data_IF_432321273839
#
_entry.id   IF_432321273839
#
_cell.length_a   1.000
_cell.length_b   1.000
_cell.length_c   1.000
_cell.angle_alpha   90.00
_cell.angle_beta   90.00
_cell.angle_gamma   90.00
#
_symmetry.space_group_name_H-M   'P 1'
#
loop_
_entity.id
_entity.type
_entity.pdbx_description
1 polymer ?
#
# COMPACT_ATOMS: atom_id res chain seq x y z
N UNK A 1 -38.67 3.94 -32.43
CA UNK A 1 -39.75 2.74 -32.21
C UNK A 1 -39.51 2.31 -30.81
N UNK A 2 -40.60 2.25 -30.22
CA UNK A 2 -40.83 1.48 -28.51
C UNK A 2 -40.39 0.12 -28.52
N UNK A 3 -40.44 -0.03 -27.17
CA UNK A 3 -39.97 -1.12 -26.25
C UNK A 3 -38.61 -1.38 -25.76
N UNK A 4 -38.59 -1.83 -24.35
CA UNK A 4 -39.39 -1.64 -23.29
C UNK A 4 -38.21 -2.14 -22.25
N UNK A 5 -38.73 -1.57 -21.33
CA UNK A 5 -37.84 -1.92 -19.81
C UNK A 5 -38.51 -2.88 -18.62
N UNK A 6 -37.48 -4.03 -18.87
CA UNK A 6 -37.96 -4.83 -17.75
C UNK A 6 -37.34 -4.32 -16.70
N UNK A 7 -37.87 -4.48 -15.03
CA UNK A 7 -37.34 -3.91 -13.74
C UNK A 7 -37.92 -5.41 -12.75
N UNK A 8 -36.52 -5.78 -12.45
CA UNK A 8 -37.36 -7.22 -11.61
C UNK A 8 -36.06 -6.81 -10.20
N UNK A 9 -36.87 -6.25 -9.38
CA UNK A 9 -36.48 -6.53 -7.61
C UNK A 9 -38.10 -6.94 -6.98
N UNK A 10 -38.07 -7.34 -5.80
CA UNK A 10 -37.82 -8.39 -5.45
C UNK A 10 -38.65 -9.60 -4.77
N UNK A 11 -38.73 -10.64 -4.37
CA UNK A 11 -39.62 -11.86 -4.19
C UNK A 11 -38.66 -12.81 -2.86
N UNK A 12 -39.27 -12.46 -1.51
CA UNK A 12 -39.07 -13.39 -0.13
C UNK A 12 -40.51 -13.25 0.25
N UNK A 13 -41.41 -13.86 -0.15
CA UNK A 13 -42.05 -14.28 1.14
C UNK A 13 -41.18 -15.49 2.54
N UNK A 14 -41.56 -15.44 3.55
CA UNK A 14 -40.89 -16.85 4.31
C UNK A 14 -42.01 -17.88 4.43
N UNK A 15 -41.26 -18.71 4.76
CA UNK A 15 -41.92 -20.03 5.46
C UNK A 15 -41.45 -20.46 6.69
N UNK A 16 -42.15 -19.87 7.49
CA UNK A 16 -42.10 -20.37 9.51
C UNK A 16 -42.41 -22.08 9.42
N UNK A 17 -41.40 -22.51 9.47
CA UNK A 17 -41.05 -24.16 9.98
C UNK A 17 -40.52 -24.51 11.90
N UNK A 18 -41.97 -24.25 12.19
CA UNK A 18 -41.63 -24.55 14.54
C UNK A 18 -40.97 -26.09 14.19
N UNK A 19 -39.40 -26.20 14.45
CA UNK A 19 -39.24 -27.13 14.92
C UNK A 19 -38.64 -26.96 16.67
N UNK A 20 -39.41 -27.47 17.70
CA UNK A 20 -39.34 -27.62 18.98
C UNK A 20 -38.17 -28.74 19.21
N UNK A 21 -37.10 -28.08 19.78
CA UNK A 21 -35.92 -29.25 20.10
C UNK A 21 -35.85 -28.40 21.26
N UNK A 22 -35.92 -29.52 22.37
CA UNK A 22 -35.58 -29.42 23.73
C UNK A 22 -34.10 -28.85 23.80
N UNK A 23 -33.98 -27.77 24.94
CA UNK A 23 -32.99 -26.92 25.37
C UNK A 23 -32.03 -27.99 26.21
N UNK A 24 -31.38 -28.72 25.82
CA UNK A 24 -29.72 -29.55 26.58
C UNK A 24 -29.27 -28.36 26.73
N UNK A 25 -29.33 -28.33 27.86
CA UNK A 25 -28.07 -28.00 28.49
C UNK A 25 -27.15 -27.98 28.57
N UNK A 26 -25.98 -27.72 27.75
CA UNK A 26 -24.50 -28.18 27.54
C UNK A 26 -23.85 -27.61 28.69
N UNK A 27 -23.79 -28.08 30.15
CA UNK A 27 -23.10 -27.47 31.11
C UNK A 27 -21.53 -27.77 30.51
N UNK A 28 -21.01 -26.68 30.03
CA UNK A 28 -19.24 -26.49 29.69
C UNK A 28 -18.72 -27.17 31.31
N UNK A 29 -18.45 -28.33 31.11
CA UNK A 29 -17.58 -29.17 32.50
C UNK A 29 -16.45 -28.58 32.48
N UNK A 30 -16.10 -28.08 33.83
CA UNK A 30 -14.62 -27.57 34.17
C UNK A 30 -13.81 -28.53 33.87
N UNK A 31 -13.39 -28.66 32.51
CA UNK A 31 -12.01 -29.26 32.75
C UNK A 31 -10.51 -28.81 32.95
N UNK A 32 -10.49 -29.99 34.33
CA UNK A 32 -9.41 -29.38 35.18
C UNK A 32 -8.19 -29.14 34.80
N UNK A 33 -7.41 -28.10 34.96
CA UNK A 33 -6.77 -27.50 34.00
C UNK A 33 -5.71 -27.54 34.63
N UNK A 34 -4.60 -29.08 33.83
CA UNK A 34 -3.33 -29.78 34.01
C UNK A 34 -2.22 -28.26 33.63
N UNK A 35 -1.69 -27.38 34.73
CA UNK A 35 -1.01 -26.73 34.59
C UNK A 35 0.62 -27.58 34.01
N UNK A 36 0.77 -26.84 32.68
CA UNK A 36 1.78 -27.09 32.04
C UNK A 36 3.20 -25.80 32.25
N UNK A 37 4.09 -26.26 32.70
CA UNK A 37 5.20 -25.24 32.74
C UNK A 37 6.12 -25.41 31.74
N UNK A 38 6.66 -24.00 30.94
CA UNK A 38 7.90 -23.70 29.75
C UNK A 38 8.40 -23.16 30.29
N UNK A 39 9.41 -22.63 29.78
CA UNK A 39 10.58 -21.64 29.64
C UNK A 39 10.80 -20.94 28.72
N UNK A 40 10.47 -19.81 28.40
CA UNK A 40 10.29 -18.87 26.85
C UNK A 40 11.74 -18.12 26.97
N UNK A 41 12.87 -18.01 26.65
CA UNK A 41 13.84 -16.74 26.91
C UNK A 41 14.04 -16.87 28.43
N UNK A 42 14.25 -17.86 28.99
CA UNK A 42 14.68 -18.00 30.16
C UNK A 42 13.43 -17.67 31.43
N UNK A 43 12.41 -17.03 30.68
CA UNK A 43 11.09 -16.54 31.81
C UNK A 43 10.41 -17.87 31.50
N UNK A 44 9.75 -18.16 33.21
CA UNK A 44 8.98 -18.86 33.51
C UNK A 44 7.32 -18.92 33.07
N UNK A 45 6.96 -19.82 32.16
CA UNK A 45 5.42 -18.93 31.94
C UNK A 45 4.61 -20.21 32.13
N UNK A 46 3.51 -20.47 32.40
CA UNK A 46 2.16 -21.27 32.37
C UNK A 46 1.53 -21.26 30.98
N UNK A 47 1.47 -23.05 30.88
CA UNK A 47 0.07 -23.13 29.94
C UNK A 47 -0.66 -24.08 30.27
N UNK A 48 -1.83 -23.89 29.59
CA UNK A 48 -2.23 -24.93 29.33
C UNK A 48 -2.70 -25.72 28.11
N UNK A 49 -3.19 -27.43 28.57
CA UNK A 49 -3.18 -28.19 28.03
C UNK A 49 -3.97 -27.55 26.29
N UNK A 50 -3.00 -28.37 25.74
CA UNK A 50 -3.89 -28.05 23.77
C UNK A 50 -3.10 -26.95 23.55
N UNK A 51 -2.38 -26.07 24.21
CA UNK A 51 -2.05 -24.46 24.06
C UNK A 51 -0.15 -24.59 23.05
N UNK A 52 -0.61 -23.77 21.76
CA UNK A 52 0.71 -23.90 21.22
C UNK A 52 1.58 -22.74 21.51
N UNK A 53 3.28 -22.84 21.45
CA UNK A 53 4.30 -22.35 22.08
C UNK A 53 3.77 -20.57 21.04
N UNK A 54 3.01 -20.46 20.47
CA UNK A 54 2.68 -19.25 19.70
C UNK A 54 2.03 -18.37 20.82
N UNK A 55 0.75 -19.09 21.12
CA UNK A 55 -0.24 -19.08 21.66
C UNK A 55 0.18 -18.36 23.41
N UNK A 56 0.76 -19.06 23.74
CA UNK A 56 1.23 -18.76 24.72
C UNK A 56 2.48 -18.01 25.26
N UNK A 57 3.17 -17.56 23.99
CA UNK A 57 4.02 -16.34 23.79
C UNK A 57 3.33 -14.75 24.10
N UNK A 58 1.99 -15.00 23.12
CA UNK A 58 1.50 -14.08 22.86
C UNK A 58 0.45 -13.74 24.21
N UNK A 59 0.05 -14.52 24.66
CA UNK A 59 -0.60 -14.23 26.21
C UNK A 59 0.41 -12.97 27.27
N UNK A 60 1.89 -14.22 26.97
CA UNK A 60 2.53 -13.55 28.13
C UNK A 60 3.34 -12.00 27.81
N UNK A 61 3.19 -11.58 26.52
CA UNK A 61 3.50 -10.32 25.80
C UNK A 61 4.70 -10.97 24.98
N UNK A 62 5.03 -12.19 25.04
CA UNK A 62 6.72 -12.44 24.53
C UNK A 62 6.30 -12.19 22.71
N UNK A 63 7.07 -11.59 21.89
CA UNK A 63 7.06 -11.67 20.78
C UNK A 63 7.60 -12.52 20.13
N UNK A 64 6.83 -12.95 19.08
CA UNK A 64 7.04 -14.17 17.89
C UNK A 64 6.52 -14.00 16.46
N UNK A 65 7.12 -13.23 15.91
CA UNK A 65 6.06 -13.20 14.58
C UNK A 65 6.22 -14.22 13.75
N UNK A 66 4.61 -14.02 13.12
CA UNK A 66 3.54 -14.73 12.21
C UNK A 66 3.18 -14.04 11.60
N UNK A 67 2.87 -14.34 9.97
CA UNK A 67 2.17 -13.58 8.88
C UNK A 67 1.06 -14.73 9.02
N UNK A 68 1.04 -15.92 8.55
CA UNK A 68 0.06 -16.74 8.34
C UNK A 68 -0.58 -17.27 9.28
N UNK A 69 -0.97 -16.85 10.77
CA UNK A 69 -1.48 -17.00 12.17
C UNK A 69 -2.44 -16.17 12.10
N UNK A 70 -3.54 -16.33 11.84
CA UNK A 70 -5.14 -15.56 12.81
C UNK A 70 -5.66 -16.67 13.05
N UNK A 71 -6.41 -15.69 14.48
CA UNK A 71 -6.90 -16.22 15.32
C UNK A 71 -8.49 -16.92 15.12
N UNK A 72 -8.76 -17.84 15.88
CA UNK A 72 -9.86 -18.67 15.55
C UNK A 72 -10.15 -19.35 14.51
N UNK A 73 -8.69 -19.08 13.69
CA UNK A 73 -8.11 -20.19 12.35
C UNK A 73 -7.40 -21.73 12.91
N UNK A 74 -7.53 -22.96 12.10
CA UNK A 74 -6.24 -23.89 13.02
C UNK A 74 -4.91 -23.27 12.04
N UNK A 75 -4.08 -23.28 12.67
CA UNK A 75 -2.28 -23.26 12.29
C UNK A 75 -2.27 -23.86 11.48
N UNK A 76 -1.49 -23.47 10.62
CA UNK A 76 -1.12 -24.06 9.15
C UNK A 76 0.47 -24.32 9.23
N UNK A 77 1.51 -23.04 9.93
CA UNK A 77 2.87 -23.46 9.74
C UNK A 77 3.33 -22.82 8.54
N UNK A 78 2.77 -22.33 7.50
CA UNK A 78 3.00 -22.71 5.82
C UNK A 78 4.17 -21.12 5.99
N UNK A 79 3.71 -20.17 6.91
CA UNK A 79 5.08 -18.87 6.46
C UNK A 79 6.23 -18.87 7.28
N UNK A 80 6.48 -19.94 8.49
CA UNK A 80 8.16 -20.07 8.99
C UNK A 80 8.06 -18.82 9.83
N UNK A 81 7.80 -17.61 9.70
CA UNK A 81 8.68 -16.51 10.66
C UNK A 81 7.80 -17.05 11.89
N UNK A 82 7.26 -17.73 12.59
CA UNK A 82 7.34 -18.31 13.89
C UNK A 82 8.03 -19.17 14.19
N UNK A 83 9.29 -19.15 13.54
CA UNK A 83 9.79 -20.75 14.00
C UNK A 83 10.84 -20.38 15.65
N UNK A 84 11.29 -21.09 16.37
CA UNK A 84 11.34 -20.94 17.52
C UNK A 84 12.58 -22.24 17.30
N UNK A 85 13.38 -22.12 18.47
CA UNK A 85 14.64 -23.14 18.92
C UNK A 85 13.65 -23.93 19.79
N UNK A 86 13.81 -25.39 20.27
CA UNK A 86 13.38 -25.99 21.55
C UNK A 86 14.38 -26.61 21.99
N UNK A 87 14.49 -26.72 23.17
CA UNK A 87 15.62 -27.75 23.18
C UNK A 87 15.43 -28.95 23.54
N UNK A 88 16.39 -29.67 23.06
CA UNK A 88 16.33 -30.99 22.45
C UNK A 88 15.92 -30.86 21.09
N UNK A 89 15.46 -30.40 20.23
CA UNK A 89 15.33 -30.60 19.12
C UNK A 89 16.21 -30.42 17.88
N UNK A 90 16.17 -30.96 17.19
CA UNK A 90 17.33 -30.56 15.86
C UNK A 90 16.80 -29.85 15.10
N UNK A 91 15.69 -30.04 14.62
CA UNK A 91 15.06 -28.48 13.95
C UNK A 91 14.47 -27.56 14.73
N UNK A 92 14.53 -26.57 13.96
CA UNK A 92 13.60 -25.59 14.57
C UNK A 92 11.93 -25.34 14.37
N UNK A 93 11.16 -25.69 15.62
CA UNK A 93 9.25 -25.69 15.13
C UNK A 93 9.32 -24.34 15.34
N UNK A 94 7.57 -24.50 14.18
CA UNK A 94 6.91 -23.83 14.40
C UNK A 94 5.92 -23.29 15.57
N UNK A 95 6.35 -22.34 15.74
CA UNK A 95 5.40 -22.26 17.37
C UNK A 95 4.14 -22.16 17.26
N UNK A 96 3.54 -22.22 16.21
CA UNK A 96 2.40 -21.83 15.84
C UNK A 96 1.20 -23.05 15.89
N UNK A 97 2.28 -24.05 15.59
CA UNK A 97 1.69 -25.61 15.25
C UNK A 97 2.56 -26.58 16.15
N UNK A 98 3.05 -25.86 17.19
CA UNK A 98 4.33 -25.97 18.39
C UNK A 98 3.33 -26.94 19.49
N UNK A 99 2.45 -28.19 19.88
CA UNK A 99 1.91 -27.67 21.52
C UNK A 99 3.04 -28.11 22.73
N UNK A 100 2.77 -27.20 23.41
CA UNK A 100 3.66 -27.16 25.07
C UNK A 100 3.21 -28.52 25.26
N UNK A 101 4.49 -28.63 26.21
CA UNK A 101 4.88 -30.15 26.83
C UNK A 101 5.37 -29.09 28.27
N UNK A 102 5.54 -30.25 29.16
CA UNK A 102 5.52 -29.69 30.40
C UNK A 102 7.83 -29.57 30.96
N UNK A 103 7.90 -28.95 31.18
CA UNK A 103 9.58 -28.34 31.22
C UNK A 103 9.73 -28.28 30.08
N UNK A 104 9.08 -27.69 28.90
CA UNK A 104 9.48 -27.36 27.64
C UNK A 104 10.57 -26.29 27.54
N UNK A 105 11.59 -26.26 26.74
CA UNK A 105 12.31 -24.93 26.97
C UNK A 105 12.44 -23.92 25.45
N UNK A 106 12.06 -22.96 24.93
CA UNK A 106 11.92 -22.40 24.31
C UNK A 106 12.97 -20.82 23.98
N UNK A 107 13.64 -20.76 22.62
CA UNK A 107 14.69 -20.07 22.44
C UNK A 107 13.96 -19.24 21.19
N UNK A 108 13.74 -17.99 21.55
CA UNK A 108 12.68 -17.05 20.26
C UNK A 108 13.40 -16.38 19.38
N UNK A 109 14.63 -15.62 19.65
CA UNK A 109 15.62 -14.88 19.41
C UNK A 109 16.74 -15.66 18.99
N UNK A 110 17.11 -16.63 18.86
CA UNK A 110 18.84 -17.11 18.83
C UNK A 110 19.39 -16.52 17.34
N UNK A 111 20.93 -16.71 17.10
CA UNK A 111 20.83 -16.60 15.15
C UNK A 111 20.59 -17.16 14.70
N UNK A 112 20.50 -18.64 14.78
CA UNK A 112 19.93 -19.96 14.13
C UNK A 112 18.94 -19.17 13.81
N UNK A 113 17.68 -19.25 14.88
CA UNK A 113 16.36 -18.77 14.15
C UNK A 113 16.12 -17.25 13.58
N UNK A 114 17.21 -15.86 13.82
CA UNK A 114 16.99 -15.30 12.93
C UNK A 114 17.50 -15.24 11.70
N UNK A 115 17.99 -16.06 11.63
CA UNK A 115 18.88 -16.53 9.99
C UNK A 115 17.85 -16.87 8.98
N UNK A 116 17.40 -18.09 9.42
CA UNK A 116 16.37 -18.66 9.02
C UNK A 116 14.87 -18.01 8.42
N UNK A 117 14.50 -17.13 9.30
CA UNK A 117 13.33 -15.83 9.56
C UNK A 117 13.93 -15.04 8.11
N UNK A 118 14.94 -14.86 8.57
CA UNK A 118 15.38 -13.91 7.11
C UNK A 118 15.36 -14.98 5.83
N UNK A 119 15.58 -16.07 6.15
CA UNK A 119 15.39 -16.44 4.41
C UNK A 119 13.85 -16.75 4.15
N UNK A 120 13.20 -16.91 5.07
CA UNK A 120 11.81 -17.24 4.49
C UNK A 120 11.41 -15.94 4.24
N UNK A 121 11.60 -14.64 4.86
CA UNK A 121 11.20 -13.59 4.60
C UNK A 121 11.82 -12.79 3.45
N UNK A 122 13.35 -13.24 2.87
CA UNK A 122 13.89 -12.84 1.60
C UNK A 122 12.58 -13.85 0.36
N UNK A 123 12.59 -14.92 1.10
CA UNK A 123 11.67 -16.15 -0.69
C UNK A 123 10.86 -15.45 -0.62
N UNK A 124 9.81 -14.63 0.68
CA UNK A 124 8.34 -14.08 0.64
C UNK A 124 8.58 -12.75 -0.07
N UNK A 125 9.88 -12.48 -0.27
CA UNK A 125 9.93 -10.67 -0.90
C UNK A 125 10.75 -11.05 -2.07
N UNK A 126 10.91 -12.33 -2.63
CA UNK A 126 11.81 -12.50 -3.84
C UNK A 126 10.83 -12.04 -5.15
N UNK A 127 9.65 -12.51 -4.96
CA UNK A 127 8.60 -12.24 -5.89
C UNK A 127 7.52 -11.44 -5.08
N UNK A 128 7.69 -10.54 -4.50
CA UNK A 128 6.93 -9.46 -3.82
C UNK A 128 7.21 -8.27 -4.95
N UNK A 129 6.14 -7.98 -5.64
CA UNK A 129 6.00 -7.16 -7.06
C UNK A 129 5.56 -5.76 -6.32
N UNK A 130 5.56 -6.03 -4.85
CA UNK A 130 5.31 -4.13 -4.41
C UNK A 130 7.04 -3.76 -4.13
N UNK A 131 7.32 -2.88 -5.46
CA UNK A 131 7.45 -1.33 -5.72
C UNK A 131 7.38 -0.90 -4.40
N UNK A 132 8.27 -0.85 -3.18
CA UNK A 132 7.39 0.44 -2.32
C UNK A 132 6.82 2.15 -2.48
N UNK A 133 7.41 2.41 -3.67
CA UNK A 133 6.48 2.77 -4.86
C UNK A 133 5.79 2.35 -6.26
N UNK A 134 4.31 2.85 -6.51
CA UNK A 134 4.05 2.20 -7.74
C UNK A 134 4.79 2.31 -8.80
N UNK A 135 5.10 1.43 -9.51
CA UNK A 135 6.10 1.15 -11.01
C UNK A 135 6.01 1.76 -12.35
N UNK A 136 4.29 2.85 -11.92
CA UNK A 136 4.16 3.93 -13.39
C UNK A 136 4.86 4.91 -12.50
N UNK A 137 5.04 5.62 -11.14
CA UNK A 137 6.15 6.41 -10.46
C UNK A 137 7.57 6.47 -10.99
N UNK A 138 7.40 5.24 -10.65
CA UNK A 138 8.64 4.91 -10.93
C UNK A 138 9.36 4.63 -11.96
N UNK A 139 8.56 4.25 -12.60
CA UNK A 139 9.28 4.49 -14.68
C UNK A 139 8.72 5.33 -15.41
N UNK A 140 8.07 6.86 -14.38
CA UNK A 140 7.92 7.96 -14.88
C UNK A 140 9.06 8.99 -14.51
N UNK A 141 9.69 9.59 -15.77
CA UNK A 141 10.89 10.08 -15.35
C UNK A 141 11.38 11.15 -14.77
N UNK A 142 9.58 12.13 -14.22
CA UNK A 142 9.17 13.33 -13.54
C UNK A 142 8.83 12.90 -12.29
N UNK A 143 8.52 11.46 -11.98
CA UNK A 143 8.41 10.66 -10.51
C UNK A 143 6.99 11.50 -10.28
N UNK A 144 6.01 11.59 -10.90
CA UNK A 144 4.49 12.05 -10.55
C UNK A 144 3.99 10.71 -10.08
N UNK A 145 3.37 11.43 -8.79
CA UNK A 145 2.38 10.59 -7.63
C UNK A 145 1.15 10.13 -8.55
N UNK A 146 1.62 9.43 -9.66
CA UNK A 146 0.47 8.66 -10.75
C UNK A 146 -0.67 8.29 -9.65
N UNK A 147 -0.62 7.56 -8.83
CA UNK A 147 -1.29 6.55 -8.10
C UNK A 147 -2.40 8.30 -7.13
N UNK A 148 -2.13 9.12 -6.30
CA UNK A 148 -2.55 9.95 -6.18
C UNK A 148 -3.47 10.98 -7.16
N UNK A 149 -2.81 11.00 -8.47
CA UNK A 149 -3.09 11.68 -9.44
C UNK A 149 -4.52 11.15 -9.62
N UNK A 150 -4.55 9.72 -10.02
CA UNK A 150 -5.90 9.04 -10.68
C UNK A 150 -6.72 8.91 -9.97
N UNK A 151 -6.16 8.87 -8.29
CA UNK A 151 -7.44 8.30 -6.91
C UNK A 151 -8.12 10.18 -7.95
N UNK A 152 -7.50 11.32 -7.67
CA UNK A 152 -7.94 12.73 -7.54
C UNK A 152 -9.11 12.84 -8.76
N UNK A 153 -8.61 12.33 -9.91
CA UNK A 153 -9.34 12.25 -11.40
C UNK A 153 -10.57 11.05 -11.33
N UNK A 154 -10.30 9.93 -10.80
CA UNK A 154 -11.27 9.00 -10.31
C UNK A 154 -12.70 10.00 -9.45
N UNK A 155 -12.04 10.63 -8.23
CA UNK A 155 -13.45 11.64 -8.18
C UNK A 155 -13.42 12.32 -8.35
N UNK A 156 -13.69 12.77 -9.02
CA UNK A 156 -14.02 14.16 -9.93
C UNK A 156 -13.00 15.28 -9.67
N UNK A 157 -12.08 15.83 -8.88
CA UNK A 157 -11.27 16.59 -8.50
C UNK A 157 -10.00 16.73 -9.79
N UNK A 158 -10.33 17.24 -10.56
CA UNK A 158 -9.83 17.91 -11.84
C UNK A 158 -8.75 18.91 -11.49
N UNK A 159 -8.72 19.66 -10.35
CA UNK A 159 -8.00 20.69 -9.75
C UNK A 159 -6.72 20.39 -9.06
N UNK A 160 -7.36 19.52 -8.30
CA UNK A 160 -6.36 18.93 -7.08
C UNK A 160 -5.18 17.61 -8.07
N UNK A 161 -6.22 17.13 -9.35
CA UNK A 161 -5.49 16.54 -10.43
C UNK A 161 -4.06 17.15 -11.18
N UNK A 162 -4.37 18.26 -11.06
CA UNK A 162 -3.47 19.17 -12.13
C UNK A 162 -2.78 19.48 -11.17
N UNK A 163 -3.07 19.80 -9.92
CA UNK A 163 -1.68 20.63 -8.79
C UNK A 163 -1.17 19.72 -8.24
N UNK A 164 -0.71 17.84 -8.80
CA UNK A 164 -0.61 16.57 -8.55
C UNK A 164 0.69 16.76 -9.47
N UNK A 165 0.17 17.03 -10.76
CA UNK A 165 1.12 16.99 -12.02
C UNK A 165 1.89 18.04 -11.96
N UNK A 166 1.57 18.96 -11.61
CA UNK A 166 2.01 20.89 -11.36
C UNK A 166 3.12 20.97 -10.51
N UNK A 167 3.28 20.11 -9.36
CA UNK A 167 4.27 19.60 -8.24
C UNK A 167 5.47 19.84 -8.76
N UNK A 168 5.77 18.81 -10.15
CA UNK A 168 6.51 18.22 -10.76
C UNK A 168 6.70 19.14 -12.25
N UNK A 169 5.47 18.95 -13.04
CA UNK A 169 5.68 19.71 -14.19
C UNK A 169 4.38 20.65 -14.46
N UNK A 170 5.15 22.05 -14.96
CA UNK A 170 4.68 23.14 -14.51
C UNK A 170 3.04 22.93 -16.01
N UNK A 171 3.86 22.22 -16.65
CA UNK A 171 2.28 22.55 -18.00
C UNK A 171 1.52 20.89 -18.26
N UNK A 172 0.37 20.42 -17.51
CA UNK A 172 -0.12 19.26 -17.43
C UNK A 172 -0.64 19.41 -19.02
N UNK A 173 -1.09 19.71 -19.74
CA UNK A 173 -1.90 20.02 -20.58
C UNK A 173 -1.18 19.72 -21.88
N UNK A 174 0.26 19.93 -21.87
CA UNK A 174 1.11 19.72 -22.95
C UNK A 174 1.75 18.20 -22.35
N UNK A 175 2.20 18.45 -21.16
CA UNK A 175 2.51 16.79 -21.11
C UNK A 175 1.41 15.35 -21.58
N UNK A 176 0.05 15.84 -21.65
CA UNK A 176 -0.86 14.83 -22.59
C UNK A 176 -0.66 15.21 -23.62
N UNK A 177 0.22 15.87 -24.54
CA UNK A 177 0.48 15.82 -25.69
C UNK A 177 1.28 15.04 -26.10
N UNK A 178 2.63 15.26 -25.61
CA UNK A 178 4.18 15.07 -25.59
C UNK A 178 4.67 13.53 -24.64
N UNK A 179 3.94 13.25 -23.97
CA UNK A 179 3.82 12.08 -22.89
C UNK A 179 4.85 10.92 -24.15
N UNK A 180 6.02 10.45 -23.93
CA UNK A 180 6.35 8.98 -24.16
C UNK A 180 5.35 7.84 -23.62
N UNK A 181 4.81 7.65 -22.65
CA UNK A 181 4.06 7.26 -21.95
C UNK A 181 4.97 5.69 -21.10
N UNK A 182 5.96 5.87 -20.65
CA UNK A 182 6.94 5.23 -19.70
C UNK A 182 5.83 4.21 -18.75
N UNK A 183 5.05 5.30 -18.26
CA UNK A 183 3.88 4.13 -16.88
C UNK A 183 3.15 3.65 -17.85
N UNK A 184 2.46 3.41 -19.02
CA UNK A 184 1.64 2.00 -19.25
C UNK A 184 2.44 0.71 -19.58
N UNK A 185 3.84 0.63 -20.13
CA UNK A 185 4.05 -0.65 -20.12
C UNK A 185 3.89 -1.50 -18.92
N UNK A 186 3.96 -0.28 -17.90
CA UNK A 186 4.31 -1.22 -16.86
C UNK A 186 3.05 -0.70 -15.58
N UNK A 187 2.15 -0.70 -16.25
CA UNK A 187 1.09 -0.71 -15.31
C UNK A 187 0.13 -1.72 -15.01
N UNK A 188 0.39 -1.95 -14.01
CA UNK A 188 -0.28 -3.14 -13.03
C UNK A 188 -1.77 -3.39 -13.58
N UNK A 189 -2.96 -2.58 -14.18
CA UNK A 189 -4.01 -2.56 -14.48
C UNK A 189 -3.76 -3.71 -15.86
N UNK A 190 -2.61 -3.69 -16.47
CA UNK A 190 -2.59 -4.40 -17.71
C UNK A 190 -2.09 -5.88 -17.64
N UNK A 191 -2.37 -6.28 -16.27
CA UNK A 191 -2.46 -7.78 -15.39
C UNK A 191 -3.72 -8.24 -15.44
N UNK A 192 -4.63 -7.48 -15.50
CA UNK A 192 -5.87 -7.42 -15.62
C UNK A 192 -6.94 -7.17 -16.98
N UNK A 193 -6.58 -6.40 -17.26
CA UNK A 193 -6.97 -6.06 -18.76
C UNK A 193 -6.37 -4.71 -19.17
N UNK A 194 -6.31 -3.63 -19.85
CA UNK A 194 -5.68 -2.61 -20.39
C UNK A 194 -4.98 -1.93 -19.79
N UNK A 195 -3.51 -1.03 -19.88
CA UNK A 195 -3.16 0.09 -19.49
C UNK A 195 -3.68 1.23 -19.17
N UNK A 196 -3.74 2.21 -18.48
CA UNK A 196 -4.45 3.37 -17.89
C UNK A 196 -3.73 4.23 -19.51
N UNK A 197 -5.13 5.06 -19.80
CA UNK A 197 -4.56 5.76 -20.77
C UNK A 197 -4.27 7.22 -20.52
N UNK A 198 -2.55 6.86 -19.91
CA UNK A 198 -2.36 8.28 -18.95
C UNK A 198 -2.17 9.57 -19.76
N UNK A 199 -1.92 9.55 -20.54
CA UNK A 199 -1.93 11.03 -21.85
C UNK A 199 -3.56 11.91 -21.86
N UNK A 200 -4.03 10.66 -22.15
CA UNK A 200 -6.05 10.92 -22.32
C UNK A 200 -6.34 11.84 -20.73
N UNK A 201 -5.73 11.27 -19.65
CA UNK A 201 -6.10 11.82 -18.54
C UNK A 201 -5.29 12.97 -17.92
N UNK A 202 -3.69 13.18 -18.51
CA UNK A 202 -3.26 14.34 -18.35
C UNK A 202 -4.05 15.78 -19.22
N UNK A 203 -4.72 15.27 -20.78
CA UNK A 203 -5.29 16.22 -20.94
C UNK A 203 -6.89 16.93 -20.43
N UNK A 204 -7.23 15.31 -19.90
CA UNK A 204 -8.29 15.88 -18.80
C UNK A 204 -8.17 16.67 -17.91
N UNK A 205 -7.25 16.28 -16.97
CA UNK A 205 -6.90 17.39 -15.76
C UNK A 205 -7.09 18.83 -16.34
N UNK A 206 -6.01 18.74 -17.44
CA UNK A 206 -5.89 20.10 -17.67
C UNK A 206 -6.99 20.82 -18.40
N UNK A 207 -7.69 20.39 -19.27
CA UNK A 207 -8.87 20.65 -19.57
C UNK A 207 -10.26 21.09 -19.04
N UNK A 208 -10.33 20.03 -18.03
CA UNK A 208 -11.38 20.33 -17.16
C UNK A 208 -11.01 21.00 -15.56
N UNK A 209 -9.36 21.87 -15.55
CA UNK A 209 -9.48 21.94 -14.75
C UNK A 209 -10.16 23.26 -14.87
N UNK A 210 -11.40 23.49 -13.80
CA UNK A 210 -12.01 25.23 -14.11
C UNK A 210 -10.94 26.09 -13.36
N UNK A 211 -10.61 27.03 -14.56
CA UNK A 211 -10.05 28.06 -14.05
C UNK A 211 -9.24 28.27 -12.54
N UNK A 212 -8.19 27.41 -12.21
CA UNK A 212 -7.59 27.97 -10.90
C UNK A 212 -7.16 29.73 -11.26
N UNK A 213 -7.27 29.86 -9.85
CA UNK A 213 -7.47 31.86 -10.01
C UNK A 213 -6.31 32.08 -10.27
N UNK A 214 -5.28 31.07 -11.18
CA UNK A 214 -4.04 31.66 -12.21
C UNK A 214 -3.01 32.09 -11.31
N UNK A 215 -3.23 32.40 -10.11
CA UNK A 215 -2.00 32.26 -8.89
C UNK A 215 -1.20 31.32 -8.46
N UNK A 216 -0.35 31.56 -9.33
CA UNK A 216 1.26 31.09 -9.30
C UNK A 216 1.19 31.14 -7.45
N UNK A 217 1.30 29.94 -6.82
CA UNK A 217 1.37 29.92 -5.34
C UNK A 217 3.09 30.21 -5.08
N UNK A 218 3.13 31.24 -4.50
CA UNK A 218 4.45 31.62 -4.03
C UNK A 218 4.96 31.64 -2.65
N UNK A 219 6.26 31.62 -2.26
CA UNK A 219 6.89 31.48 -0.63
C UNK A 219 7.14 32.83 -0.58
N UNK A 220 8.01 32.80 0.56
CA UNK A 220 8.06 34.60 1.24
C UNK A 220 9.13 34.93 0.03
N UNK A 221 9.42 36.57 -0.51
CA UNK A 221 10.04 36.96 -1.36
C UNK A 221 11.44 37.02 -0.69
N UNK A 222 12.47 36.18 -1.67
CA UNK A 222 13.85 36.03 -1.37
C UNK A 222 14.45 37.27 -1.64
N UNK A 223 13.89 38.53 -2.09
CA UNK A 223 15.04 39.48 -2.40
C UNK A 223 16.12 39.26 -3.78
N UNK A 224 16.26 37.98 -3.91
CA UNK A 224 17.08 38.14 -5.13
C UNK A 224 16.03 37.95 -6.82
N UNK A 225 16.79 38.76 -7.57
CA UNK A 225 16.68 38.33 -8.77
C UNK A 225 17.30 37.37 -9.56
N UNK A 226 16.61 36.65 -10.32
CA UNK A 226 16.94 35.65 -11.29
C UNK A 226 16.37 36.27 -12.85
N UNK A 227 17.42 35.96 -13.96
CA UNK A 227 17.24 36.27 -15.05
C UNK A 227 17.21 35.15 -16.18
N UNK A 228 16.20 34.59 -16.83
CA UNK A 228 16.09 33.43 -17.66
C UNK A 228 15.86 33.94 -19.00
N UNK A 229 17.32 33.25 -19.45
CA UNK A 229 17.39 33.39 -21.09
C UNK A 229 16.85 32.21 -21.63
N UNK A 230 16.28 32.41 -22.68
CA UNK A 230 15.28 31.40 -23.16
C UNK A 230 13.57 31.02 -22.91
N UNK A 231 12.29 31.32 -23.44
CA UNK A 231 11.04 31.16 -23.40
C UNK A 231 10.43 29.71 -23.74
N UNK A 232 11.50 29.01 -23.60
CA UNK A 232 11.02 27.51 -24.17
C UNK A 232 10.46 26.78 -23.07
N UNK A 233 10.09 25.78 -22.98
CA UNK A 233 9.94 24.78 -21.99
C UNK A 233 10.50 24.52 -20.24
N UNK A 234 12.14 24.48 -21.01
CA UNK A 234 12.96 24.55 -19.84
C UNK A 234 13.08 25.46 -19.31
N UNK A 235 12.99 27.01 -19.97
CA UNK A 235 13.11 27.88 -19.13
C UNK A 235 12.08 28.74 -18.85
N UNK A 236 11.11 28.48 -18.85
CA UNK A 236 9.38 28.55 -18.54
C UNK A 236 9.71 28.04 -17.14
N UNK A 237 9.98 26.42 -17.17
CA UNK A 237 9.97 25.82 -16.44
C UNK A 237 10.33 25.86 -14.84
N UNK A 238 12.24 26.37 -15.65
CA UNK A 238 12.70 27.13 -14.64
C UNK A 238 12.22 28.51 -13.71
N UNK A 239 12.02 29.16 -14.89
CA UNK A 239 10.90 30.67 -13.77
C UNK A 239 9.53 30.53 -12.81
N UNK A 240 8.79 29.09 -13.56
CA UNK A 240 7.96 28.90 -12.69
C UNK A 240 8.51 28.64 -11.11
N UNK A 241 9.61 27.35 -11.03
CA UNK A 241 9.85 27.11 -9.82
C UNK A 241 10.63 28.14 -9.35
N UNK A 242 11.27 28.75 -9.69
CA UNK A 242 11.92 29.92 -9.40
C UNK A 242 11.07 30.88 -8.24
N UNK A 243 9.84 31.39 -9.39
CA UNK A 243 9.27 32.43 -8.86
C UNK A 243 8.41 31.83 -7.51
N UNK A 244 8.01 30.17 -7.59
CA UNK A 244 7.09 29.76 -6.81
C UNK A 244 8.25 29.63 -5.34
N UNK A 245 9.55 29.62 -5.70
CA UNK A 245 10.34 29.86 -3.88
C UNK A 245 10.78 31.10 -3.99
N UNK A 246 9.48 32.32 -4.18
CA UNK A 246 9.75 33.45 -3.91
C UNK A 246 11.43 34.85 -4.50
N UNK A 247 11.50 34.28 -5.36
CA UNK A 247 12.76 35.12 -6.28
C UNK A 247 12.00 35.64 -7.30
N UNK A 248 12.17 36.85 -7.60
CA UNK A 248 11.58 37.94 -8.65
C UNK A 248 12.82 37.30 -10.20
N UNK A 249 11.94 36.78 -11.14
CA UNK A 249 12.38 36.17 -12.35
C UNK A 249 12.00 37.01 -12.92
N UNK A 250 12.85 37.49 -14.27
CA UNK A 250 12.76 38.11 -15.51
C UNK A 250 13.33 36.99 -16.67
N UNK A 251 12.21 36.86 -17.90
CA UNK A 251 12.61 35.47 -18.68
C UNK A 251 12.54 36.55 -20.00
N UNK A 252 13.84 36.57 -20.64
CA UNK A 252 14.37 37.23 -21.97
C UNK A 252 13.97 36.11 -22.64
N UNK A 253 13.54 36.14 -23.99
CA UNK A 253 13.85 35.54 -25.31
C UNK A 253 14.14 36.04 -26.63
N UNK A 254 14.56 35.90 -27.60
CA UNK A 254 14.72 36.29 -28.78
C UNK A 254 13.51 36.69 -29.82
N UNK A 255 12.47 35.58 -29.42
CA UNK A 255 11.23 35.84 -30.51
C UNK A 255 10.12 36.44 -29.34
N UNK A 256 9.19 37.22 -30.30
CA UNK A 256 8.38 38.35 -29.86
C UNK A 256 7.17 37.24 -28.65
N UNK A 257 7.28 36.51 -29.23
CA UNK A 257 6.39 35.36 -27.89
C UNK A 257 6.71 34.00 -27.46
N UNK A 258 6.62 34.11 -25.82
CA UNK A 258 7.31 32.63 -25.49
C UNK A 258 6.23 31.29 -26.18
N UNK A 259 6.82 30.22 -25.50
CA UNK A 259 6.19 28.63 -26.07
C UNK A 259 7.14 27.96 -26.38
N UNK A 260 8.52 28.46 -27.58
CA UNK A 260 9.75 27.69 -28.13
C UNK A 260 9.11 26.83 -29.52
N UNK A 261 9.27 25.65 -29.32
CA UNK A 261 8.50 24.73 -30.12
C UNK A 261 7.10 24.05 -29.55
N UNK A 262 6.93 24.35 -28.61
CA UNK A 262 5.63 23.96 -28.42
C UNK A 262 3.83 24.87 -28.52
N UNK A 263 4.03 25.82 -29.07
CA UNK A 263 3.15 26.99 -29.27
C UNK A 263 2.56 25.84 -30.81
#
# INVERSE_FOLDING_TARGET
MSARAENTTPKDPGKKTTATGKTAGSTVGTVATTALELTIDGKRVAAREGETVLEVARREGIYIPALCHIEGTAAWGACRLCLVEVSGMQKLQAACTTWVADGMAVKTDTPRVRARRQSYLKMYLSDHNAYCEAPCTHACPTHIDIPAYITALAAGDFAGAAEIVRAELPFPGILGRVCPRYCEPVCRRGDVDEPIAICALHRAAADHERKADGRLRTDRPTGKRVAVIGAGPAGLTAAWFLTQRGHQVTVYDGREEPGGLLR
#
